data_IF_796127738548
#
_entry.id   IF_796127738548
#
_cell.length_a   1.000
_cell.length_b   1.000
_cell.length_c   1.000
_cell.angle_alpha   90.00
_cell.angle_beta   90.00
_cell.angle_gamma   90.00
#
_symmetry.space_group_name_H-M   'P 1'
#
loop_
_entity.id
_entity.type
_entity.pdbx_description
1 polymer ?
#
# COMPACT_ATOMS: atom_id res chain seq x y z
N UNK A 1 -9.98 52.40 74.29
CA UNK A 1 -10.84 51.10 73.37
C UNK A 1 -11.83 51.83 72.35
N UNK A 2 -12.09 51.84 71.56
CA UNK A 2 -13.16 52.32 70.22
C UNK A 2 -12.29 53.13 69.40
N UNK A 3 -11.67 53.32 68.22
CA UNK A 3 -11.73 53.95 67.00
C UNK A 3 -10.95 53.27 66.01
N UNK A 4 -11.12 51.83 66.11
CA UNK A 4 -11.45 51.40 64.31
C UNK A 4 -12.52 51.86 63.39
N UNK A 5 -13.00 52.97 63.35
CA UNK A 5 -13.82 53.96 63.43
C UNK A 5 -13.47 54.93 62.43
N UNK A 6 -12.57 55.66 62.43
CA UNK A 6 -11.50 57.05 61.77
C UNK A 6 -12.26 56.72 60.52
N UNK A 7 -12.89 57.92 59.58
CA UNK A 7 -13.06 57.12 58.00
C UNK A 7 -11.73 56.79 57.27
N UNK A 8 -10.75 57.16 57.99
CA UNK A 8 -9.55 57.19 56.85
C UNK A 8 -8.97 55.39 57.02
N UNK A 9 -9.32 54.93 58.05
CA UNK A 9 -9.15 53.48 57.99
C UNK A 9 -9.97 52.81 57.28
N UNK A 10 -11.22 52.90 57.62
CA UNK A 10 -12.12 52.43 57.01
C UNK A 10 -12.48 51.96 55.10
N UNK A 11 -11.67 53.47 54.69
CA UNK A 11 -11.83 53.49 53.26
C UNK A 11 -10.11 52.71 52.97
N UNK A 12 -9.47 52.92 53.99
CA UNK A 12 -8.25 52.04 53.97
C UNK A 12 -8.30 50.59 53.87
N UNK A 13 -9.08 49.94 54.61
CA UNK A 13 -9.74 48.58 54.17
C UNK A 13 -10.36 48.16 53.35
N UNK A 14 -11.35 49.48 52.94
CA UNK A 14 -12.18 48.86 51.38
C UNK A 14 -11.28 48.87 50.04
N UNK A 15 -10.59 50.13 50.86
CA UNK A 15 -9.60 49.65 49.19
C UNK A 15 -8.59 48.90 49.02
N UNK A 16 -7.61 48.58 50.12
CA UNK A 16 -6.19 47.49 50.54
C UNK A 16 -6.55 46.65 50.47
N UNK A 17 -7.77 46.05 51.93
CA UNK A 17 -7.89 44.94 52.62
C UNK A 17 -7.52 43.74 52.25
N UNK A 18 -7.61 43.59 50.41
CA UNK A 18 -7.37 42.54 49.30
C UNK A 18 -6.53 42.42 48.98
N UNK A 19 -5.18 42.00 49.35
CA UNK A 19 -4.39 41.91 48.68
C UNK A 19 -4.09 40.71 47.48
N UNK A 20 -3.27 40.39 46.46
CA UNK A 20 -3.28 39.81 45.50
C UNK A 20 -2.38 38.05 46.04
N UNK A 21 -1.99 38.05 46.91
CA UNK A 21 -0.47 37.10 47.44
C UNK A 21 -1.49 35.89 47.44
N UNK A 22 -2.20 35.41 47.94
CA UNK A 22 -3.04 34.11 47.98
C UNK A 22 -3.34 33.84 46.62
N UNK A 23 -4.28 34.97 45.96
CA UNK A 23 -4.24 33.97 44.22
C UNK A 23 -3.02 34.29 43.76
N UNK A 24 -1.67 35.05 44.13
CA UNK A 24 -0.35 34.59 43.23
C UNK A 24 -0.06 32.91 43.77
N UNK A 25 -0.27 32.40 44.60
CA UNK A 25 -0.15 31.45 45.52
C UNK A 25 -1.22 30.35 45.00
N UNK A 26 -2.51 30.42 44.70
CA UNK A 26 -2.78 29.55 44.03
C UNK A 26 -2.63 29.03 42.55
N UNK A 27 -2.36 30.65 41.95
CA UNK A 27 -1.83 30.41 39.98
C UNK A 27 -0.10 29.71 40.16
N UNK A 28 0.47 29.87 41.31
CA UNK A 28 1.61 29.49 41.17
C UNK A 28 1.67 27.96 41.53
N UNK A 29 1.01 27.00 41.94
CA UNK A 29 0.87 25.77 42.75
C UNK A 29 0.03 25.01 41.69
N UNK A 30 -1.24 25.51 40.66
CA UNK A 30 -1.56 25.67 39.13
C UNK A 30 -0.39 25.42 38.08
N UNK A 31 0.32 26.30 37.77
CA UNK A 31 1.21 26.87 37.00
C UNK A 31 1.98 25.51 37.12
N UNK A 32 2.77 24.92 38.55
CA UNK A 32 3.65 24.05 39.06
C UNK A 32 3.06 22.50 38.31
N UNK A 33 1.67 22.11 38.59
CA UNK A 33 1.00 21.12 38.53
C UNK A 33 1.05 21.07 37.25
N UNK A 34 0.44 21.80 36.32
CA UNK A 34 0.59 21.87 34.31
C UNK A 34 2.37 21.27 33.72
N UNK A 35 2.99 22.26 34.70
CA UNK A 35 4.10 22.05 34.21
C UNK A 35 4.75 20.66 34.30
N UNK A 36 4.72 19.90 35.63
CA UNK A 36 4.80 18.24 35.64
C UNK A 36 3.99 17.30 35.11
N UNK A 37 3.17 17.76 34.75
CA UNK A 37 2.50 17.07 33.75
C UNK A 37 3.02 17.30 32.36
N UNK A 38 3.65 18.43 31.69
CA UNK A 38 4.32 18.12 30.54
C UNK A 38 5.66 17.28 30.93
N UNK A 39 6.05 17.55 32.04
CA UNK A 39 7.58 16.72 32.17
C UNK A 39 7.17 15.27 32.00
N UNK A 40 5.95 14.67 32.15
CA UNK A 40 5.70 13.65 32.33
C UNK A 40 5.54 13.32 30.69
N UNK A 41 4.96 14.31 30.34
CA UNK A 41 4.23 13.70 28.51
C UNK A 41 4.68 14.23 27.24
N UNK A 42 6.04 15.47 26.97
CA UNK A 42 7.03 15.47 26.48
C UNK A 42 8.33 14.02 26.38
N UNK A 43 8.46 13.10 26.99
CA UNK A 43 9.05 12.33 26.71
C UNK A 43 8.72 11.03 26.12
N UNK A 44 6.81 10.95 26.77
CA UNK A 44 5.98 9.97 25.88
C UNK A 44 5.91 10.54 24.58
N UNK A 45 5.73 11.31 24.14
CA UNK A 45 5.23 12.25 22.45
C UNK A 45 6.46 11.83 21.81
N UNK A 46 7.87 12.07 22.66
CA UNK A 46 9.40 11.66 21.98
C UNK A 46 9.52 10.84 21.64
N UNK A 47 9.28 9.74 22.62
CA UNK A 47 8.92 8.17 22.44
C UNK A 47 8.16 7.63 21.14
N UNK A 48 6.84 8.23 20.97
CA UNK A 48 5.87 7.68 19.99
C UNK A 48 6.57 8.49 18.57
N UNK A 49 7.08 9.44 18.35
CA UNK A 49 8.03 10.36 17.25
C UNK A 49 9.39 9.31 16.87
N UNK A 50 9.78 9.10 17.74
CA UNK A 50 10.97 7.82 17.72
C UNK A 50 10.51 6.73 16.76
N UNK A 51 9.30 6.09 17.22
CA UNK A 51 8.94 4.89 16.92
C UNK A 51 8.44 5.45 15.51
N UNK A 52 7.76 6.78 14.91
CA UNK A 52 7.70 6.84 13.46
C UNK A 52 8.51 7.17 12.91
N UNK A 53 9.76 8.07 13.24
CA UNK A 53 11.19 7.56 12.53
C UNK A 53 11.90 6.53 12.38
N UNK A 54 11.81 5.58 13.18
CA UNK A 54 11.78 4.08 12.92
C UNK A 54 11.19 3.92 11.83
N UNK A 55 9.44 3.55 11.77
CA UNK A 55 8.95 3.04 10.68
C UNK A 55 9.41 3.87 9.25
N UNK A 56 9.17 5.13 9.17
CA UNK A 56 9.78 5.98 8.24
C UNK A 56 11.31 5.45 7.36
N UNK A 57 12.20 5.26 8.16
CA UNK A 57 13.33 4.52 7.30
C UNK A 57 13.36 3.15 7.21
N UNK A 58 12.45 2.28 7.35
CA UNK A 58 12.08 0.69 6.97
C UNK A 58 11.12 1.07 5.51
N UNK A 59 10.55 1.97 5.82
CA UNK A 59 9.56 2.08 4.00
C UNK A 59 10.43 2.33 2.76
N UNK A 60 10.15 1.97 2.00
CA UNK A 60 10.77 2.92 0.64
C UNK A 60 10.66 4.42 0.42
N UNK A 61 11.95 4.66 0.26
CA UNK A 61 11.88 6.25 0.10
C UNK A 61 11.28 6.53 -1.50
N UNK A 62 9.77 7.46 -1.15
CA UNK A 62 9.22 7.68 -2.52
C UNK A 62 8.57 9.51 -2.55
N UNK A 63 8.68 9.85 -3.67
CA UNK A 63 8.33 11.50 -4.41
C UNK A 63 7.20 11.58 -3.78
N UNK A 64 6.14 10.62 -4.07
CA UNK A 64 4.70 11.19 -4.02
C UNK A 64 3.59 11.42 -2.87
N UNK A 65 3.20 12.23 -2.82
CA UNK A 65 2.53 13.19 -1.32
C UNK A 65 1.82 11.58 -0.89
N UNK A 66 1.16 11.07 -1.47
CA UNK A 66 0.13 10.23 -1.16
C UNK A 66 0.84 8.28 -0.74
N UNK A 67 2.51 8.69 -0.57
CA UNK A 67 2.91 7.98 -0.35
C UNK A 67 3.40 7.56 1.46
N UNK A 68 3.22 5.89 1.62
CA UNK A 68 3.64 5.87 2.78
C UNK A 68 4.75 6.91 3.88
N UNK A 69 5.98 7.02 2.64
CA UNK A 69 6.77 7.79 3.16
C UNK A 69 6.96 8.93 3.93
N UNK A 70 5.58 9.72 2.94
CA UNK A 70 5.49 11.45 3.21
C UNK A 70 4.57 11.21 4.11
N UNK A 71 3.63 10.67 4.20
CA UNK A 71 3.00 10.56 5.11
C UNK A 71 3.43 10.25 6.70
N UNK A 72 4.57 9.43 6.90
CA UNK A 72 5.35 9.03 7.82
C UNK A 72 6.63 10.74 8.14
N UNK A 73 6.80 11.33 6.63
CA UNK A 73 7.79 12.25 6.94
C UNK A 73 6.70 13.40 7.39
N UNK A 74 5.42 13.82 7.38
CA UNK A 74 4.76 14.99 7.94
C UNK A 74 4.54 14.60 9.48
N UNK A 75 4.06 13.63 9.77
CA UNK A 75 3.45 13.10 11.11
C UNK A 75 4.89 13.31 11.97
N UNK A 76 6.04 13.22 11.18
CA UNK A 76 7.49 13.44 11.79
C UNK A 76 7.71 15.12 12.14
N UNK A 77 7.75 16.00 11.33
CA UNK A 77 7.66 16.75 11.46
C UNK A 77 6.68 17.72 12.42
N UNK A 78 5.73 17.46 11.73
CA UNK A 78 4.53 18.39 12.85
C UNK A 78 4.83 17.60 14.46
N UNK A 79 5.46 16.27 14.78
CA UNK A 79 5.47 15.85 16.10
C UNK A 79 6.79 16.52 16.49
N UNK A 80 7.70 17.03 15.84
CA UNK A 80 9.02 17.91 16.04
C UNK A 80 8.33 19.14 16.56
N UNK A 81 7.93 19.48 15.64
CA UNK A 81 7.39 21.31 15.93
C UNK A 81 6.19 21.21 17.36
N UNK A 82 5.98 20.19 17.66
CA UNK A 82 4.94 20.36 18.78
C UNK A 82 5.33 19.78 20.02
N UNK A 83 6.67 19.50 19.58
CA UNK A 83 7.27 19.27 21.02
C UNK A 83 8.41 20.26 21.25
N UNK A 84 8.55 20.96 20.58
CA UNK A 84 9.21 22.43 20.44
C UNK A 84 8.07 22.89 21.54
N UNK A 85 6.89 23.48 20.73
CA UNK A 85 5.89 24.34 21.23
C UNK A 85 5.58 23.86 23.38
N UNK A 86 5.65 22.71 23.03
CA UNK A 86 5.31 22.41 24.84
C UNK A 86 6.69 22.33 25.41
N UNK A 87 7.63 21.79 24.99
CA UNK A 87 8.74 22.76 25.99
C UNK A 87 8.58 23.90 26.30
N UNK A 88 8.71 25.13 25.34
CA UNK A 88 8.50 26.62 24.89
C UNK A 88 6.78 26.50 26.54
N UNK A 89 6.19 26.14 26.19
CA UNK A 89 5.03 26.40 27.10
C UNK A 89 5.47 25.69 28.79
N UNK A 90 5.89 24.38 28.99
CA UNK A 90 6.64 23.78 30.22
C UNK A 90 7.33 24.99 30.42
N UNK A 91 8.41 25.47 30.44
CA UNK A 91 9.34 25.79 30.69
C UNK A 91 8.82 27.43 31.21
N UNK A 92 7.85 28.15 30.16
CA UNK A 92 7.17 29.25 30.65
C UNK A 92 6.72 28.72 31.53
N UNK A 93 5.87 28.43 32.03
CA UNK A 93 4.86 27.70 32.89
C UNK A 93 5.77 27.74 34.55
N UNK A 94 6.81 27.16 34.69
CA UNK A 94 8.03 26.65 35.56
C UNK A 94 8.30 28.33 35.94
N UNK A 95 8.57 29.09 35.18
CA UNK A 95 9.21 30.04 35.27
C UNK A 95 8.26 31.27 35.79
N UNK A 96 6.91 30.91 35.64
CA UNK A 96 5.74 31.79 36.03
C UNK A 96 5.30 31.33 37.75
N UNK A 97 5.13 30.12 37.77
CA UNK A 97 5.28 29.25 38.80
C UNK A 97 6.40 30.09 39.64
N UNK A 98 7.63 30.25 39.98
CA UNK A 98 8.93 30.69 40.39
C UNK A 98 8.92 32.03 40.86
N UNK A 99 8.55 32.41 39.45
CA UNK A 99 7.98 33.87 40.01
C UNK A 99 6.89 34.75 40.47
N UNK A 100 5.67 33.53 40.67
CA UNK A 100 4.30 34.36 41.19
C UNK A 100 4.77 34.03 42.69
N UNK A 101 6.29 33.34 43.06
CA UNK A 101 6.35 33.35 44.58
C UNK A 101 7.48 34.07 45.12
N UNK A 102 8.13 35.09 44.44
CA UNK A 102 8.81 36.00 44.89
C UNK A 102 7.87 37.33 44.76
N UNK A 103 7.47 37.39 46.11
CA UNK A 103 7.13 38.59 46.69
C UNK A 103 7.96 39.79 47.12
N UNK A 104 7.96 41.24 46.68
CA UNK A 104 8.33 42.16 46.77
C UNK A 104 9.89 42.16 46.22
N UNK A 105 10.20 41.68 44.94
CA UNK A 105 11.42 41.43 44.15
C UNK A 105 12.40 42.65 44.52
N UNK A 106 11.91 44.04 45.12
CA UNK A 106 12.64 44.91 45.19
C UNK A 106 13.34 45.56 46.33
N UNK A 107 13.08 44.75 47.34
CA UNK A 107 13.07 45.02 49.22
C UNK A 107 12.27 46.09 49.60
N UNK A 108 11.57 46.53 49.19
CA UNK A 108 11.01 47.68 49.79
C UNK A 108 10.29 47.27 51.19
N UNK A 109 10.99 48.25 52.36
CA UNK A 109 10.84 48.32 53.80
C UNK A 109 9.49 48.56 53.42
N UNK A 110 8.66 47.14 54.72
CA UNK A 110 6.64 47.60 54.81
C UNK A 110 7.20 48.34 56.16
N UNK A 111 6.32 49.36 55.95
CA UNK A 111 5.78 50.41 57.06
C UNK A 111 5.95 49.58 58.55
N UNK A 112 5.97 50.31 59.79
CA UNK A 112 5.36 49.53 60.86
C UNK A 112 3.88 50.02 61.61
N UNK A 113 3.36 50.67 60.34
CA UNK A 113 2.18 51.38 60.59
C UNK A 113 1.07 50.47 59.90
N UNK A 114 -0.47 49.89 60.96
CA UNK A 114 -0.82 49.07 59.98
C UNK A 114 -1.58 49.34 58.96
N UNK A 115 -2.01 50.57 58.65
CA UNK A 115 -2.78 51.33 57.21
C UNK A 115 -1.29 51.22 56.14
N UNK A 116 -0.51 51.73 56.13
CA UNK A 116 0.80 52.16 55.69
C UNK A 116 1.08 50.63 54.96
N UNK A 117 1.24 49.82 56.01
CA UNK A 117 1.69 48.53 55.62
C UNK A 117 0.78 47.23 54.48
N UNK A 118 -0.71 48.25 54.72
CA UNK A 118 -1.82 47.46 54.18
C UNK A 118 -1.88 47.71 52.52
N UNK A 119 -1.67 49.52 52.41
CA UNK A 119 -1.27 50.13 51.44
C UNK A 119 -0.27 49.64 50.56
N UNK A 120 1.14 49.23 51.06
CA UNK A 120 2.19 48.91 50.36
C UNK A 120 1.60 47.57 50.13
N UNK A 121 1.38 46.72 50.68
CA UNK A 121 1.36 44.91 50.62
C UNK A 121 0.28 44.74 49.19
N UNK A 122 -1.16 46.02 49.33
CA UNK A 122 -1.69 45.51 47.74
C UNK A 122 -1.01 46.22 46.85
N UNK A 123 -0.09 47.42 47.07
CA UNK A 123 0.46 47.95 45.63
C UNK A 123 1.81 46.80 45.18
N UNK A 124 2.28 46.25 46.16
CA UNK A 124 3.78 45.12 46.07
C UNK A 124 3.10 44.12 45.49
N UNK A 125 1.85 42.99 45.47
CA UNK A 125 1.33 42.40 45.36
C UNK A 125 0.93 42.73 43.56
N UNK A 126 0.25 43.82 43.59
CA UNK A 126 -0.12 44.11 41.94
C UNK A 126 1.19 44.33 41.04
N UNK A 127 2.62 45.12 41.09
CA UNK A 127 3.49 44.38 40.48
C UNK A 127 4.01 43.78 40.31
N UNK A 128 4.36 42.95 41.66
CA UNK A 128 4.77 41.57 41.40
C UNK A 128 4.03 40.86 40.71
N UNK A 129 2.35 40.78 40.62
CA UNK A 129 1.19 39.84 39.96
C UNK A 129 1.93 40.55 38.20
N UNK A 130 1.86 41.37 38.17
CA UNK A 130 1.69 42.30 36.98
C UNK A 130 3.11 42.28 35.80
N UNK A 131 4.40 42.28 36.72
CA UNK A 131 5.94 41.78 36.30
C UNK A 131 5.59 40.19 35.66
N UNK A 132 5.02 39.25 36.43
CA UNK A 132 5.28 37.61 37.00
C UNK A 132 4.50 37.53 35.05
N UNK A 133 2.92 37.89 35.50
CA UNK A 133 1.71 37.54 33.69
C UNK A 133 3.11 38.66 32.53
N UNK A 134 3.31 39.65 32.73
CA UNK A 134 4.50 39.98 31.23
C UNK A 134 5.26 39.28 31.17
N UNK A 135 6.26 38.93 31.77
CA UNK A 135 7.03 37.99 31.95
C UNK A 135 6.75 37.03 31.30
N UNK A 136 5.94 35.92 31.49
CA UNK A 136 5.17 34.94 31.03
C UNK A 136 4.48 35.30 30.12
N UNK A 137 3.92 36.19 29.29
CA UNK A 137 3.80 36.44 28.21
C UNK A 137 4.60 36.88 27.46
N UNK A 138 5.74 37.12 27.64
CA UNK A 138 7.09 37.45 26.80
C UNK A 138 7.38 35.98 26.44
N UNK A 139 7.99 35.36 27.43
CA UNK A 139 8.00 33.51 27.21
C UNK A 139 7.37 32.77 26.36
N UNK A 140 6.10 33.30 26.00
CA UNK A 140 5.30 32.47 25.38
C UNK A 140 5.11 33.01 23.72
N UNK A 141 6.06 34.19 23.76
CA UNK A 141 5.96 34.56 22.50
C UNK A 141 6.65 33.75 21.64
N UNK A 142 7.56 32.67 21.71
CA UNK A 142 8.37 32.12 20.73
C UNK A 142 7.19 30.58 19.98
N UNK A 143 6.32 30.59 20.68
CA UNK A 143 5.27 29.84 20.19
C UNK A 143 5.04 30.25 18.61
N UNK A 144 4.77 31.53 19.02
CA UNK A 144 3.87 32.14 16.94
C UNK A 144 4.86 31.68 15.86
N UNK A 145 5.87 31.39 16.00
CA UNK A 145 7.09 30.89 15.36
C UNK A 145 7.03 29.42 14.72
N UNK A 146 7.22 28.43 15.69
CA UNK A 146 6.84 27.13 15.60
C UNK A 146 5.14 26.85 15.00
N UNK A 147 4.49 28.11 15.22
CA UNK A 147 2.91 27.40 15.01
C UNK A 147 3.07 28.11 13.36
N UNK A 148 3.77 28.88 12.79
CA UNK A 148 4.11 29.51 11.48
C UNK A 148 4.27 28.06 10.25
N UNK A 149 5.72 27.63 11.26
CA UNK A 149 6.27 26.34 11.17
C UNK A 149 5.35 25.10 10.29
N UNK A 150 4.40 24.87 11.68
CA UNK A 150 3.31 24.01 11.73
C UNK A 150 2.56 24.22 10.59
N UNK A 151 1.64 25.73 10.60
CA UNK A 151 0.82 25.64 9.48
C UNK A 151 1.44 25.53 8.03
N UNK A 152 2.45 25.83 7.24
CA UNK A 152 3.14 25.68 6.47
C UNK A 152 3.28 24.66 6.02
N UNK A 153 3.43 23.59 6.92
CA UNK A 153 3.81 21.76 6.78
C UNK A 153 2.45 21.50 6.42
N UNK A 154 1.08 21.75 7.16
CA UNK A 154 0.23 21.75 6.91
C UNK A 154 -0.85 22.25 5.02
N UNK A 155 -0.25 23.42 5.09
CA UNK A 155 -0.58 23.97 4.16
C UNK A 155 -0.30 23.66 2.38
N UNK A 156 1.24 22.52 2.49
CA UNK A 156 1.54 21.77 1.39
C UNK A 156 0.72 20.41 1.30
N UNK A 157 -0.18 19.91 2.41
CA UNK A 157 -0.77 18.89 2.01
C UNK A 157 -2.04 18.84 1.74
N UNK A 158 -2.65 18.31 0.89
CA UNK A 158 -4.20 18.07 0.29
C UNK A 158 -4.62 17.04 0.82
N UNK A 159 -5.76 16.94 2.02
CA UNK A 159 -6.34 16.16 3.03
C UNK A 159 -6.92 15.32 1.82
N UNK A 160 -7.96 15.80 0.74
CA UNK A 160 -8.74 15.37 -0.16
C UNK A 160 -7.95 14.47 -1.33
N UNK A 161 -6.76 14.78 -1.21
CA UNK A 161 -6.38 13.57 -2.57
C UNK A 161 -5.95 12.59 -1.65
N UNK A 162 -5.21 12.28 0.40
CA UNK A 162 -4.98 11.41 0.73
C UNK A 162 -6.17 10.58 0.96
N UNK A 163 -7.12 11.36 1.19
CA UNK A 163 -8.44 10.38 1.04
C UNK A 163 -8.88 9.32 -0.27
N UNK A 164 -9.15 10.17 -1.25
CA UNK A 164 -9.43 9.99 -2.16
C UNK A 164 -8.39 8.53 -2.55
N UNK A 165 -6.94 8.97 -2.25
CA UNK A 165 -5.96 7.72 -2.78
C UNK A 165 -6.57 6.35 -1.74
N UNK A 166 -6.40 6.48 -0.30
CA UNK A 166 -7.12 5.69 0.67
C UNK A 166 -8.53 4.68 -0.32
N UNK A 167 -9.40 5.45 -0.64
CA UNK A 167 -10.49 5.03 -0.92
C UNK A 167 -10.60 4.10 -2.11
N UNK A 168 -9.31 4.49 -3.08
CA UNK A 168 -9.04 4.09 -4.38
C UNK A 168 -8.63 2.43 -4.24
N UNK A 169 -7.71 2.83 -3.09
CA UNK A 169 -6.98 1.19 -3.02
C UNK A 169 -7.60 0.10 -1.98
N UNK A 170 -8.65 0.62 -1.49
CA UNK A 170 -9.36 -0.22 -0.97
C UNK A 170 -10.92 -0.53 -1.65
N UNK A 171 -10.80 0.51 -2.40
CA UNK A 171 -12.10 0.02 -3.83
C UNK A 171 -11.23 -1.07 -4.70
N UNK A 172 -9.98 -1.03 -4.96
CA UNK A 172 -9.81 -1.67 -5.40
C UNK A 172 -9.50 -3.71 -5.55
N UNK A 173 -8.84 -3.02 -4.17
CA UNK A 173 -8.71 -4.74 -3.06
C UNK A 173 -10.21 -5.17 -2.97
N UNK A 174 -10.97 -4.24 -2.51
CA UNK A 174 -12.82 -4.69 -2.98
C UNK A 174 -12.43 -5.69 -3.90
N UNK A 175 -12.43 -4.81 -4.91
CA UNK A 175 -13.33 -5.76 -6.21
C UNK A 175 -12.33 -6.52 -6.47
N UNK A 176 -11.41 -6.46 -6.52
CA UNK A 176 -10.06 -7.96 -7.02
C UNK A 176 -10.51 -8.98 -5.56
N UNK A 177 -10.82 -8.66 -4.46
CA UNK A 177 -11.33 -10.21 -3.61
C UNK A 177 -12.94 -10.54 -4.06
N UNK A 178 -13.95 -9.74 -4.55
CA UNK A 178 -15.15 -10.17 -5.17
C UNK A 178 -15.23 -10.87 -6.35
N UNK A 179 -14.20 -10.37 -7.05
CA UNK A 179 -13.77 -11.11 -8.58
C UNK A 179 -13.57 -12.63 -8.39
N UNK A 180 -15.03 -13.12 -8.83
CA UNK A 180 -14.93 -14.67 -8.75
C UNK A 180 -14.34 -14.70 -9.98
N UNK A 181 -13.16 -15.53 -10.24
CA UNK A 181 -12.13 -16.15 -11.02
C UNK A 181 -12.00 -17.31 -11.23
N UNK A 182 -13.08 -18.21 -11.02
CA UNK A 182 -13.14 -19.81 -11.30
C UNK A 182 -14.21 -19.34 -11.39
N UNK A 183 -15.58 -18.64 -11.91
CA UNK A 183 -16.55 -18.57 -12.73
C UNK A 183 -16.56 -17.70 -13.92
N UNK A 184 -15.90 -16.88 -14.16
CA UNK A 184 -15.52 -16.27 -15.23
C UNK A 184 -14.84 -16.62 -16.31
N UNK A 185 -14.26 -17.86 -16.21
CA UNK A 185 -13.35 -18.09 -17.34
C UNK A 185 -14.12 -18.44 -18.30
N UNK A 186 -15.62 -18.97 -18.65
CA UNK A 186 -16.21 -19.38 -20.01
C UNK A 186 -16.79 -17.87 -20.80
N UNK A 187 -17.16 -17.12 -19.72
CA UNK A 187 -17.57 -15.76 -19.91
C UNK A 187 -16.62 -14.70 -20.68
N UNK A 188 -15.29 -14.67 -20.20
CA UNK A 188 -14.17 -14.03 -20.52
C UNK A 188 -13.98 -14.62 -21.87
N UNK A 189 -13.57 -15.82 -22.14
CA UNK A 189 -13.72 -16.47 -23.64
C UNK A 189 -14.51 -15.92 -24.60
N UNK A 190 -16.31 -16.00 -24.53
CA UNK A 190 -17.01 -15.44 -25.20
C UNK A 190 -17.07 -13.84 -25.01
N UNK A 191 -16.52 -13.06 -24.26
CA UNK A 191 -16.69 -11.52 -24.75
C UNK A 191 -15.52 -11.67 -25.80
N UNK A 192 -15.23 -12.30 -26.11
CA UNK A 192 -13.70 -12.39 -27.57
C UNK A 192 -12.59 -11.05 -26.98
N UNK A 193 -12.10 -10.51 -26.04
CA UNK A 193 -11.61 -10.10 -25.37
C UNK A 193 -10.09 -10.84 -25.81
N UNK A 194 -8.88 -10.36 -26.65
CA UNK A 194 -8.32 -11.13 -27.60
C UNK A 194 -7.12 -11.66 -26.38
N UNK A 195 -7.05 -11.28 -25.11
CA UNK A 195 -6.59 -11.46 -24.02
C UNK A 195 -6.58 -12.52 -22.89
N UNK A 196 -5.82 -13.56 -22.74
CA UNK A 196 -5.83 -14.47 -21.73
C UNK A 196 -6.43 -14.01 -20.35
N UNK A 197 -7.10 -14.71 -20.27
CA UNK A 197 -7.68 -14.57 -18.56
C UNK A 197 -6.78 -14.11 -17.28
N UNK A 198 -7.06 -12.77 -17.23
CA UNK A 198 -5.99 -12.59 -15.94
C UNK A 198 -5.42 -13.18 -14.24
N UNK A 199 -6.33 -14.36 -14.46
CA UNK A 199 -6.16 -15.70 -13.21
C UNK A 199 -4.93 -16.53 -14.00
N UNK A 200 -5.24 -16.62 -15.18
CA UNK A 200 -4.35 -18.20 -15.89
C UNK A 200 -3.09 -16.85 -16.14
N UNK A 201 -2.85 -16.09 -16.47
CA UNK A 201 -2.41 -15.37 -16.71
C UNK A 201 -1.07 -15.00 -15.78
N UNK A 202 -1.45 -14.30 -15.19
CA UNK A 202 -1.07 -14.50 -13.65
C UNK A 202 -0.18 -15.28 -12.90
N UNK A 203 -0.63 -16.69 -13.04
CA UNK A 203 -0.30 -17.94 -13.01
C UNK A 203 0.92 -18.73 -13.45
N UNK A 204 0.84 -18.30 -14.93
CA UNK A 204 1.53 -18.65 -15.96
C UNK A 204 3.11 -17.69 -16.04
N UNK A 205 2.54 -16.03 -15.70
CA UNK A 205 3.33 -15.05 -15.41
C UNK A 205 4.68 -15.93 -14.05
N UNK A 206 3.64 -16.08 -13.37
CA UNK A 206 4.46 -16.26 -11.89
C UNK A 206 5.51 -17.49 -12.02
N UNK A 207 4.77 -18.67 -12.85
CA UNK A 207 5.68 -20.07 -13.37
C UNK A 207 6.79 -19.30 -14.20
N UNK A 208 6.82 -18.85 -15.31
CA UNK A 208 7.65 -18.26 -16.11
C UNK A 208 8.76 -17.50 -15.72
N UNK A 209 8.68 -16.72 -14.80
CA UNK A 209 9.61 -15.46 -14.07
C UNK A 209 9.84 -16.02 -12.83
N UNK A 210 10.19 -17.26 -12.54
CA UNK A 210 10.25 -17.87 -11.29
C UNK A 210 11.92 -17.94 -10.88
N UNK A 211 12.25 -17.78 -10.42
CA UNK A 211 14.04 -18.38 -9.71
C UNK A 211 13.95 -19.62 -8.96
N UNK A 212 12.88 -20.08 -8.98
CA UNK A 212 12.49 -21.43 -7.72
C UNK A 212 12.71 -22.42 -8.93
N UNK A 213 13.22 -23.32 -8.11
CA UNK A 213 13.35 -24.85 -9.06
C UNK A 213 11.45 -25.22 -9.86
N UNK A 214 11.93 -25.30 -10.92
CA UNK A 214 10.72 -26.43 -12.05
C UNK A 214 10.50 -27.53 -11.68
N UNK A 215 11.18 -28.30 -10.94
CA UNK A 215 10.81 -29.80 -10.67
C UNK A 215 9.88 -30.40 -10.41
N UNK A 216 9.37 -31.54 -11.55
CA UNK A 216 7.96 -31.73 -11.53
C UNK A 216 6.89 -30.96 -11.87
N UNK A 217 7.57 -29.76 -12.07
CA UNK A 217 5.98 -28.80 -12.32
C UNK A 217 4.85 -29.51 -13.18
N UNK A 218 3.35 -29.27 -13.03
CA UNK A 218 2.60 -29.91 -13.75
C UNK A 218 2.56 -31.27 -13.57
N UNK A 219 3.52 -31.80 -12.91
CA UNK A 219 3.51 -33.51 -12.27
C UNK A 219 2.79 -33.45 -11.01
N UNK A 220 3.66 -32.54 -10.12
CA UNK A 220 3.17 -32.45 -8.68
C UNK A 220 1.38 -32.22 -8.23
N UNK A 221 1.10 -32.94 -7.45
CA UNK A 221 -0.70 -32.44 -6.94
C UNK A 221 -0.05 -31.17 -5.76
N UNK A 222 -1.03 -29.62 -6.28
CA UNK A 222 -1.24 -29.26 -4.28
C UNK A 222 -2.32 -29.69 -3.47
N UNK A 223 -2.66 -29.85 -2.49
CA UNK A 223 -3.34 -30.08 -1.44
C UNK A 223 -4.78 -29.60 -2.28
N UNK A 224 -5.65 -30.00 -2.01
CA UNK A 224 -7.08 -29.11 -2.38
C UNK A 224 -7.90 -28.06 -1.56
N UNK A 225 -7.47 -27.93 -0.72
CA UNK A 225 -7.86 -26.65 0.00
C UNK A 225 -6.94 -25.52 -0.01
N UNK A 226 -5.85 -25.73 -0.22
CA UNK A 226 -4.54 -24.80 -0.94
C UNK A 226 -5.16 -24.43 -2.41
N UNK A 227 -5.27 -25.66 -3.38
CA UNK A 227 -5.50 -25.05 -4.62
C UNK A 227 -6.73 -24.00 -4.79
N UNK A 228 -7.74 -24.20 -3.93
CA UNK A 228 -9.05 -23.59 -4.20
C UNK A 228 -9.10 -22.00 -3.53
N UNK A 229 -7.84 -21.97 -2.59
CA UNK A 229 -7.55 -20.80 -1.74
C UNK A 229 -6.80 -19.74 -2.83
N UNK A 230 -6.08 -20.76 -3.47
CA UNK A 230 -4.91 -20.23 -4.64
C UNK A 230 -5.73 -19.79 -6.16
N UNK A 231 -6.60 -19.94 -6.04
CA UNK A 231 -7.74 -20.20 -7.36
C UNK A 231 -8.63 -18.80 -7.37
N UNK A 232 -9.04 -18.71 -6.15
CA UNK A 232 -9.75 -17.37 -5.61
C UNK A 232 -9.08 -16.36 -5.46
N UNK A 233 -7.79 -16.18 -4.55
CA UNK A 233 -7.04 -15.26 -4.32
C UNK A 233 -6.37 -15.06 -5.33
N UNK A 234 -5.95 -15.64 -6.33
CA UNK A 234 -4.98 -15.05 -7.72
C UNK A 234 -4.83 -13.61 -8.00
N UNK A 235 -6.09 -13.06 -8.01
CA UNK A 235 -5.84 -11.61 -8.53
C UNK A 235 -5.02 -10.58 -7.47
N UNK A 236 -5.38 -11.35 -6.25
CA UNK A 236 -5.13 -10.36 -4.82
C UNK A 236 -3.68 -10.77 -4.71
N UNK A 237 -2.64 -11.99 -4.68
CA UNK A 237 -1.50 -12.31 -4.37
C UNK A 237 -0.53 -11.97 -5.21
N UNK A 238 0.60 -12.29 -4.16
CA UNK A 238 2.21 -11.99 -4.99
C UNK A 238 2.33 -13.28 -5.66
N UNK A 239 2.68 -13.62 -7.17
CA UNK A 239 2.61 -15.04 -7.77
C UNK A 239 4.42 -15.06 -7.83
N UNK A 240 4.92 -13.90 -7.49
CA UNK A 240 6.81 -14.43 -7.55
C UNK A 240 6.64 -15.10 -6.23
N UNK A 241 6.09 -14.74 -5.22
CA UNK A 241 6.62 -15.01 -3.77
C UNK A 241 5.36 -16.77 -3.57
N UNK A 242 4.88 -16.93 -4.59
CA UNK A 242 4.24 -18.20 -4.71
C UNK A 242 4.68 -19.54 -4.93
N UNK A 243 4.13 -20.60 -4.73
CA UNK A 243 5.24 -21.83 -5.09
C UNK A 243 4.72 -22.23 -6.18
N UNK A 244 5.36 -22.81 -6.88
CA UNK A 244 5.45 -23.51 -8.70
C UNK A 244 3.73 -24.50 -8.23
N UNK A 245 3.99 -25.68 -7.38
CA UNK A 245 2.64 -26.54 -7.47
C UNK A 245 1.62 -25.80 -7.65
N UNK A 246 0.97 -24.57 -6.61
CA UNK A 246 0.00 -24.54 -6.03
C UNK A 246 -0.04 -23.73 -7.76
N UNK A 247 0.99 -22.95 -8.25
CA UNK A 247 0.69 -21.94 -9.46
C UNK A 247 0.26 -23.09 -10.67
N UNK A 248 0.98 -24.34 -10.89
CA UNK A 248 0.62 -25.28 -11.61
C UNK A 248 -0.83 -25.87 -12.26
N UNK A 249 -1.16 -26.19 -10.61
CA UNK A 249 -2.70 -26.13 -10.18
C UNK A 249 -3.39 -25.38 -10.37
N UNK A 250 -3.34 -24.25 -10.33
CA UNK A 250 -4.31 -23.32 -10.91
C UNK A 250 -4.51 -23.17 -12.32
N UNK A 251 -3.51 -23.71 -13.28
CA UNK A 251 -3.73 -23.18 -14.38
C UNK A 251 -4.60 -24.83 -14.98
N UNK A 252 -4.26 -25.86 -14.14
CA UNK A 252 -4.81 -27.53 -14.74
C UNK A 252 -6.08 -27.20 -13.81
N UNK A 253 -6.58 -26.39 -12.69
CA UNK A 253 -7.41 -26.21 -12.49
C UNK A 253 -8.53 -26.26 -13.45
N UNK A 254 -8.18 -24.43 -14.02
CA UNK A 254 -8.95 -23.92 -15.31
C UNK A 254 -8.96 -24.33 -16.24
N UNK A 255 -8.18 -25.35 -16.80
CA UNK A 255 -8.03 -25.91 -18.32
C UNK A 255 -9.20 -27.25 -18.17
N UNK A 256 -9.01 -27.52 -16.78
CA UNK A 256 -9.92 -28.70 -16.91
C UNK A 256 -11.63 -28.74 -16.53
N UNK A 257 -11.73 -27.34 -15.62
CA UNK A 257 -12.77 -26.57 -15.30
C UNK A 257 -13.52 -25.80 -16.71
N UNK A 258 -13.13 -25.88 -17.65
CA UNK A 258 -13.93 -24.89 -18.75
C UNK A 258 -14.74 -25.75 -19.57
N UNK A 259 -15.94 -25.15 -20.25
CA UNK A 259 -17.48 -25.87 -20.13
C UNK A 259 -16.76 -26.20 -21.71
N UNK A 260 -15.79 -25.86 -22.48
CA UNK A 260 -15.30 -26.31 -23.47
C UNK A 260 -13.59 -26.11 -24.03
N UNK A 261 -13.34 -27.17 -23.84
CA UNK A 261 -11.51 -27.42 -24.29
C UNK A 261 -10.89 -26.03 -25.07
N UNK A 262 -9.69 -26.07 -24.56
CA UNK A 262 -9.14 -24.73 -25.00
C UNK A 262 -8.65 -25.40 -26.93
N UNK A 263 -8.53 -26.23 -27.36
CA UNK A 263 -8.71 -26.64 -28.60
C UNK A 263 -9.75 -27.08 -28.68
N UNK A 264 -11.14 -26.38 -29.41
CA UNK A 264 -12.30 -26.74 -30.09
C UNK A 264 -12.54 -27.50 -30.31
N UNK A 265 -13.94 -28.33 -29.82
CA UNK A 265 -14.45 -29.71 -30.35
C UNK A 265 -14.70 -30.29 -31.69
N UNK A 266 -14.71 -29.27 -32.49
CA UNK A 266 -15.02 -29.49 -34.04
C UNK A 266 -13.68 -29.65 -34.84
N UNK A 267 -12.10 -29.27 -34.06
CA UNK A 267 -11.41 -29.12 -34.62
C UNK A 267 -10.34 -30.77 -33.74
N UNK A 268 -10.71 -31.09 -33.01
CA UNK A 268 -10.31 -32.23 -32.44
C UNK A 268 -9.42 -33.23 -33.02
N UNK A 269 -11.25 -33.88 -34.30
CA UNK A 269 -10.40 -35.31 -34.78
C UNK A 269 -9.91 -34.90 -36.03
N UNK A 270 -9.73 -33.96 -36.72
CA UNK A 270 -8.92 -33.59 -37.93
C UNK A 270 -7.40 -33.15 -37.58
N UNK A 271 -7.13 -33.28 -35.87
CA UNK A 271 -6.07 -32.82 -35.26
C UNK A 271 -5.49 -34.31 -34.91
N UNK A 272 -6.60 -34.72 -34.70
CA UNK A 272 -5.75 -36.38 -34.25
C UNK A 272 -5.50 -37.15 -35.44
N UNK A 273 -6.25 -36.96 -36.56
CA UNK A 273 -5.89 -37.58 -37.79
C UNK A 273 -4.28 -37.46 -38.40
N UNK A 274 -4.27 -35.45 -38.10
CA UNK A 274 -3.29 -35.52 -38.78
C UNK A 274 -1.58 -35.82 -37.96
N UNK A 275 -1.92 -35.75 -36.52
CA UNK A 275 -1.15 -36.75 -36.07
C UNK A 275 -0.98 -37.82 -36.36
N UNK A 276 -2.20 -38.97 -36.31
CA UNK A 276 -2.12 -40.53 -36.56
C UNK A 276 -1.36 -40.45 -38.04
N UNK A 277 -1.37 -39.75 -39.11
CA UNK A 277 -1.03 -39.74 -40.62
C UNK A 277 0.74 -39.18 -40.41
N UNK A 278 0.90 -38.44 -39.76
CA UNK A 278 1.72 -37.20 -40.34
C UNK A 278 3.05 -37.20 -38.48
N UNK A 279 2.60 -38.24 -37.57
CA UNK A 279 3.46 -37.55 -36.46
C UNK A 279 5.09 -38.09 -37.08
N UNK A 280 5.42 -38.83 -37.88
CA UNK A 280 6.43 -39.32 -38.40
C UNK A 280 7.68 -38.13 -39.41
N UNK A 281 6.63 -37.51 -39.90
CA UNK A 281 6.57 -36.39 -40.79
C UNK A 281 6.32 -35.11 -40.37
N UNK A 282 7.46 -34.79 -39.49
CA UNK A 282 7.02 -33.47 -38.38
C UNK A 282 6.64 -31.93 -39.80
N UNK A 283 7.50 -32.13 -40.44
CA UNK A 283 7.19 -31.24 -41.85
C UNK A 283 6.14 -30.61 -42.04
N UNK A 284 5.78 -32.22 -42.43
CA UNK A 284 4.12 -32.20 -43.32
C UNK A 284 3.00 -32.05 -41.87
N UNK A 285 3.32 -32.73 -40.96
CA UNK A 285 2.51 -32.07 -39.63
C UNK A 285 2.21 -30.98 -38.85
N UNK A 286 3.11 -30.00 -39.33
CA UNK A 286 3.72 -29.05 -38.79
C UNK A 286 2.98 -27.96 -39.96
N UNK A 287 2.85 -28.43 -41.15
CA UNK A 287 2.26 -27.55 -41.59
C UNK A 287 0.60 -27.88 -41.96
N UNK A 288 -0.04 -28.53 -41.19
CA UNK A 288 -1.62 -28.99 -41.82
C UNK A 288 -2.26 -28.43 -40.63
N UNK A 289 -0.99 -28.29 -39.53
CA UNK A 289 -1.47 -28.41 -37.64
C UNK A 289 -1.08 -26.78 -38.06
N UNK A 290 -0.96 -25.87 -38.52
CA UNK A 290 -0.40 -24.14 -38.71
C UNK A 290 -2.18 -23.98 -39.66
N UNK A 291 -2.62 -24.35 -40.60
CA UNK A 291 -3.86 -24.66 -41.21
C UNK A 291 -5.32 -25.23 -40.29
N UNK A 292 -4.53 -25.64 -39.27
CA UNK A 292 -5.87 -25.92 -37.99
C UNK A 292 -5.93 -24.59 -37.59
N UNK A 293 -4.78 -24.59 -36.75
CA UNK A 293 -4.46 -23.04 -35.85
C UNK A 293 -4.76 -21.90 -36.55
N UNK A 294 -5.47 -21.67 -37.73
CA UNK A 294 -5.83 -20.34 -38.17
C UNK A 294 -7.46 -20.09 -37.71
N UNK A 295 -8.10 -21.69 -37.80
CA UNK A 295 -9.54 -21.70 -37.67
C UNK A 295 -9.60 -21.47 -36.49
N UNK A 296 -8.66 -21.35 -34.88
CA UNK A 296 -9.15 -21.06 -33.67
C UNK A 296 -9.57 -19.49 -33.30
N UNK A 297 -10.82 -19.74 -32.55
CA UNK A 297 -11.29 -18.66 -32.06
C UNK A 297 -10.01 -17.77 -31.67
N UNK A 298 -9.72 -16.32 -31.50
CA UNK A 298 -8.89 -15.93 -31.12
C UNK A 298 -8.20 -16.18 -29.45
N UNK A 299 -9.42 -16.09 -28.56
CA UNK A 299 -9.02 -16.00 -27.09
C UNK A 299 -8.63 -17.91 -27.32
N UNK A 300 -9.06 -18.52 -28.03
CA UNK A 300 -8.59 -20.17 -27.69
C UNK A 300 -7.14 -19.96 -28.13
N UNK A 301 -6.42 -19.76 -29.30
CA UNK A 301 -5.25 -19.65 -29.84
C UNK A 301 -4.64 -18.60 -29.07
N UNK A 302 -4.93 -17.89 -28.23
CA UNK A 302 -4.17 -16.56 -27.64
C UNK A 302 -3.78 -17.48 -26.02
N UNK A 303 -4.82 -18.34 -25.34
CA UNK A 303 -4.32 -19.53 -24.33
C UNK A 303 -3.25 -19.97 -25.21
N UNK A 304 -3.51 -21.01 -25.81
CA UNK A 304 -2.78 -21.87 -26.33
C UNK A 304 -1.64 -21.82 -26.05
N UNK A 305 -1.34 -20.69 -26.87
CA UNK A 305 -0.05 -19.72 -27.14
C UNK A 305 1.06 -19.87 -25.93
N UNK A 306 -0.18 -18.63 -25.44
CA UNK A 306 0.89 -18.63 -23.88
C UNK A 306 0.91 -20.00 -23.20
N UNK A 307 0.30 -20.86 -23.07
CA UNK A 307 0.38 -22.12 -22.45
C UNK A 307 1.77 -22.86 -23.02
N UNK A 308 1.57 -22.98 -24.28
CA UNK A 308 2.89 -23.81 -24.72
C UNK A 308 4.38 -22.76 -25.02
N UNK A 309 4.11 -21.49 -25.32
CA UNK A 309 5.02 -20.79 -24.63
C UNK A 309 5.75 -21.06 -23.09
N UNK A 310 5.04 -21.10 -22.16
CA UNK A 310 5.07 -21.80 -20.99
C UNK A 310 6.40 -23.05 -20.80
N UNK A 311 5.49 -23.72 -21.47
CA UNK A 311 5.72 -25.67 -21.65
C UNK A 311 7.28 -25.34 -22.48
N UNK A 312 7.06 -24.62 -23.02
CA UNK A 312 8.74 -24.64 -23.88
C UNK A 312 10.07 -24.09 -22.59
N UNK A 313 8.94 -22.92 -22.06
CA UNK A 313 10.21 -21.85 -20.87
C UNK A 313 11.05 -23.41 -20.06
N UNK A 314 9.84 -24.43 -19.79
CA UNK A 314 9.90 -25.47 -18.87
C UNK A 314 10.80 -26.57 -19.37
N UNK A 315 10.67 -26.60 -21.11
CA UNK A 315 10.82 -28.08 -21.04
C UNK A 315 12.78 -27.57 -21.61
N UNK A 316 13.44 -26.39 -21.41
CA UNK A 316 14.24 -26.09 -21.81
C UNK A 316 14.83 -26.10 -20.37
N UNK A 317 14.38 -26.18 -19.36
CA UNK A 317 14.84 -25.85 -17.98
C UNK A 317 15.36 -27.66 -17.81
N UNK A 318 16.84 -27.58 -17.69
CA UNK A 318 16.89 -29.36 -17.77
C UNK A 318 16.54 -29.80 -16.00
N UNK A 319 16.55 -28.50 -15.01
CA UNK A 319 16.23 -29.12 -13.67
C UNK A 319 14.61 -28.75 -13.34
N UNK A 320 14.01 -29.16 -14.40
CA UNK A 320 12.85 -29.18 -14.18
C UNK A 320 12.08 -30.81 -14.35
N UNK A 321 12.81 -31.56 -15.22
CA UNK A 321 12.89 -33.14 -15.04
C UNK A 321 11.74 -33.29 -16.19
N UNK A 322 11.15 -32.20 -16.87
CA UNK A 322 9.79 -32.17 -17.52
C UNK A 322 10.19 -32.01 -18.77
N UNK A 323 10.41 -33.04 -19.93
CA UNK A 323 10.08 -33.01 -21.38
C UNK A 323 8.96 -32.86 -22.03
N UNK A 324 9.14 -32.74 -23.43
CA UNK A 324 7.95 -32.47 -24.40
C UNK A 324 6.91 -33.60 -24.12
N UNK A 325 6.88 -34.90 -23.51
CA UNK A 325 5.82 -35.93 -23.50
C UNK A 325 5.46 -35.82 -21.69
N UNK A 326 6.33 -35.56 -21.13
CA UNK A 326 5.66 -35.72 -19.47
C UNK A 326 4.84 -34.14 -19.39
N UNK A 327 5.15 -33.25 -20.03
CA UNK A 327 4.36 -32.34 -20.26
C UNK A 327 2.90 -32.35 -20.95
N UNK A 328 2.96 -33.11 -21.64
CA UNK A 328 1.45 -33.81 -22.53
C UNK A 328 0.83 -34.67 -22.02
N UNK A 329 1.30 -35.60 -21.23
CA UNK A 329 1.28 -36.74 -20.70
C UNK A 329 0.24 -35.67 -19.03
N UNK A 330 0.81 -34.70 -18.59
CA UNK A 330 0.43 -33.49 -17.53
C UNK A 330 -1.28 -32.68 -17.86
N UNK A 331 -0.84 -32.11 -19.04
CA UNK A 331 -1.47 -30.78 -19.89
C UNK A 331 -2.57 -31.52 -21.06
N UNK A 332 -2.13 -32.54 -21.79
CA UNK A 332 -2.71 -32.81 -23.18
C UNK A 332 -3.94 -33.51 -23.28
N UNK A 333 -4.53 -33.61 -22.25
CA UNK A 333 -6.06 -33.94 -21.60
C UNK A 333 -7.24 -33.21 -21.58
N UNK A 334 -6.36 -31.78 -20.53
CA UNK A 334 -6.80 -30.88 -19.75
C UNK A 334 -7.11 -29.42 -20.81
N UNK A 335 -6.18 -29.58 -22.12
CA UNK A 335 -6.21 -28.87 -23.08
C UNK A 335 -6.72 -28.81 -24.69
N UNK A 336 -6.85 -30.59 -24.80
CA UNK A 336 -7.74 -31.03 -26.11
C UNK A 336 -9.03 -31.31 -25.88
N UNK A 337 -9.83 -32.12 -24.44
CA UNK A 337 -10.58 -32.71 -24.45
C UNK A 337 -11.50 -32.03 -23.09
N UNK A 338 -12.85 -32.04 -23.42
CA UNK A 338 -13.70 -31.93 -22.55
C UNK A 338 -13.83 -32.36 -21.42
N UNK A 339 -14.19 -32.14 -20.19
CA UNK A 339 -13.74 -32.82 -19.10
C UNK A 339 -15.27 -33.61 -19.16
N UNK A 340 -16.26 -33.58 -19.64
CA UNK A 340 -17.21 -34.90 -19.78
C UNK A 340 -17.02 -35.71 -21.14
N UNK A 341 -15.95 -35.92 -21.56
CA UNK A 341 -15.17 -36.83 -22.55
C UNK A 341 -14.56 -37.41 -22.50
N UNK A 342 -13.94 -36.97 -21.32
CA UNK A 342 -12.43 -37.58 -20.47
C UNK A 342 -12.72 -39.53 -20.54
N UNK A 343 -13.76 -39.83 -20.12
CA UNK A 343 -14.10 -41.12 -20.27
C UNK A 343 -14.07 -42.26 -20.73
N UNK A 344 -14.81 -41.13 -22.49
CA UNK A 344 -14.48 -41.71 -23.68
C UNK A 344 -13.66 -42.21 -24.46
N UNK A 345 -12.87 -41.69 -24.33
CA UNK A 345 -11.26 -41.21 -25.06
C UNK A 345 -10.22 -42.46 -24.85
N UNK A 346 -10.43 -43.07 -24.10
CA UNK A 346 -9.74 -44.58 -23.42
C UNK A 346 -8.72 -45.13 -24.80
N UNK A 347 -8.89 -44.47 -26.14
CA UNK A 347 -8.08 -45.64 -27.21
C UNK A 347 -7.44 -44.48 -27.89
N UNK A 348 -8.08 -43.37 -27.43
CA UNK A 348 -7.00 -42.32 -28.10
C UNK A 348 -6.54 -41.10 -27.25
N UNK A 349 -6.18 -41.73 -26.46
CA UNK A 349 -4.77 -40.92 -25.00
C UNK A 349 -4.07 -41.14 -25.58
N UNK A 350 -3.57 -42.21 -26.53
CA UNK A 350 -2.25 -41.76 -27.11
C UNK A 350 -1.58 -41.08 -27.82
N UNK A 351 -2.45 -40.91 -28.96
CA UNK A 351 -2.78 -39.92 -29.88
C UNK A 351 -2.92 -38.44 -29.56
N UNK A 352 -3.74 -38.25 -28.59
CA UNK A 352 -3.73 -36.94 -27.72
C UNK A 352 -2.52 -36.72 -26.84
N UNK A 353 -1.55 -36.93 -26.05
CA UNK A 353 -0.80 -37.23 -25.40
C UNK A 353 0.62 -36.72 -26.86
N UNK A 354 0.70 -37.90 -27.74
CA UNK A 354 1.18 -37.35 -28.93
C UNK A 354 1.30 -36.07 -29.34
N UNK A 355 -0.09 -35.95 -30.29
CA UNK A 355 -0.44 -33.96 -30.46
C UNK A 355 0.35 -33.26 -29.58
N UNK A 356 0.36 -33.18 -28.31
CA UNK A 356 0.28 -32.03 -27.72
C UNK A 356 1.37 -32.03 -27.31
N UNK A 357 2.23 -33.15 -27.46
CA UNK A 357 4.25 -33.25 -27.32
C UNK A 357 4.97 -32.46 -28.35
N UNK A 358 4.25 -32.84 -29.83
CA UNK A 358 4.41 -32.40 -31.12
C UNK A 358 3.97 -31.06 -31.25
N UNK A 359 2.98 -30.42 -30.63
CA UNK A 359 2.82 -28.64 -30.47
C UNK A 359 3.97 -28.58 -29.10
N UNK A 360 4.29 -28.58 -28.38
CA UNK A 360 5.23 -28.60 -27.04
C UNK A 360 6.51 -28.30 -28.22
N UNK A 361 7.35 -29.00 -28.69
CA UNK A 361 8.45 -29.49 -29.93
C UNK A 361 8.42 -28.70 -30.52
N UNK A 362 7.27 -28.37 -31.72
CA UNK A 362 7.22 -27.46 -32.92
C UNK A 362 6.50 -26.22 -32.17
N UNK A 363 6.20 -25.35 -31.48
CA UNK A 363 5.39 -24.08 -30.90
C UNK A 363 5.68 -23.13 -31.75
N UNK A 364 7.01 -22.75 -31.93
CA UNK A 364 7.92 -21.76 -32.79
C UNK A 364 7.57 -21.71 -33.97
N UNK A 365 7.29 -22.55 -34.89
CA UNK A 365 6.79 -22.80 -36.03
C UNK A 365 5.45 -22.64 -36.43
N UNK A 366 4.67 -23.41 -35.19
CA UNK A 366 3.40 -23.07 -35.09
C UNK A 366 2.67 -21.65 -35.32
N UNK A 367 3.76 -21.35 -34.09
CA UNK A 367 3.30 -19.79 -33.57
C UNK A 367 4.21 -18.89 -33.40
N UNK A 368 4.05 -18.31 -34.66
CA UNK A 368 5.43 -17.48 -35.32
C UNK A 368 5.73 -16.50 -34.00
N UNK A 369 5.01 -16.05 -33.49
CA UNK A 369 4.97 -14.40 -32.62
C UNK A 369 4.84 -15.31 -31.02
N UNK A 370 5.10 -16.32 -30.66
CA UNK A 370 5.05 -17.20 -29.15
C UNK A 370 6.18 -16.39 -28.53
N UNK A 371 7.30 -15.94 -29.27
CA UNK A 371 8.88 -15.88 -28.16
C UNK A 371 7.94 -13.95 -27.19
N UNK A 372 6.83 -13.63 -27.59
CA UNK A 372 6.37 -12.49 -27.12
C UNK A 372 5.40 -12.17 -26.47
N UNK A 373 4.41 -13.75 -25.88
CA UNK A 373 4.06 -13.81 -24.95
C UNK A 373 4.13 -13.15 -23.81
N UNK A 374 5.29 -13.68 -22.72
CA UNK A 374 5.58 -12.90 -21.74
C UNK A 374 6.55 -11.75 -21.30
N UNK A 375 6.45 -11.02 -22.97
CA UNK A 375 7.47 -9.82 -22.76
C UNK A 375 6.59 -8.40 -22.84
N UNK A 376 5.04 -8.63 -23.27
CA UNK A 376 4.37 -7.36 -23.33
C UNK A 376 3.76 -6.44 -21.82
N UNK A 377 3.77 -7.50 -20.83
CA UNK A 377 2.66 -7.19 -20.06
C UNK A 377 3.25 -7.63 -18.16
N UNK A 378 4.38 -7.60 -18.23
CA UNK A 378 5.48 -8.38 -16.98
C UNK A 378 5.06 -7.21 -16.15
N UNK A 379 5.05 -6.07 -16.33
CA UNK A 379 4.49 -5.22 -15.21
C UNK A 379 3.03 -5.12 -14.73
N UNK A 380 2.45 -5.60 -15.43
CA UNK A 380 0.86 -5.58 -15.58
C UNK A 380 0.45 -7.16 -14.61
N UNK A 381 1.25 -7.69 -15.35
CA UNK A 381 0.60 -8.85 -14.59
C UNK A 381 1.22 -9.46 -13.51
N UNK A 382 2.44 -9.14 -13.58
CA UNK A 382 3.52 -9.89 -12.13
C UNK A 382 3.34 -9.45 -10.81
N UNK A 383 3.08 -8.06 -11.18
CA UNK A 383 3.34 -6.56 -9.82
C UNK A 383 2.22 -6.66 -9.08
N UNK A 384 1.24 -7.70 -8.23
CA UNK A 384 0.14 -7.88 -7.69
C UNK A 384 -0.09 -6.65 -6.85
N UNK A 385 -1.44 -5.80 -6.48
CA UNK A 385 -1.84 -5.41 -6.09
C UNK A 385 -1.75 -5.60 -4.54
N UNK A 386 0.01 -5.27 -4.39
CA UNK A 386 0.52 -4.97 -3.23
C UNK A 386 0.78 -3.74 -3.54
N UNK A 387 0.04 -2.88 -2.12
CA UNK A 387 0.88 -1.28 -1.92
C UNK A 387 2.33 -1.69 -2.13
N UNK A 388 2.90 -2.15 -3.04
CA UNK A 388 4.23 -1.48 -3.40
C UNK A 388 3.96 0.04 -3.27
N UNK A 389 4.78 1.13 -2.34
CA UNK A 389 4.24 2.42 -2.81
C UNK A 389 4.25 2.69 -4.15
N UNK A 390 3.38 3.12 -4.71
CA UNK A 390 3.01 2.57 -6.02
C UNK A 390 3.21 3.90 -6.88
N UNK A 391 4.06 4.99 -5.46
CA UNK A 391 4.64 6.41 -5.80
C UNK A 391 5.86 6.82 -6.08
N UNK A 392 6.81 5.28 -5.58
CA UNK A 392 7.96 5.30 -5.64
C UNK A 392 8.63 5.56 -7.09
N UNK A 393 7.87 4.98 -8.59
CA UNK A 393 8.73 5.23 -9.66
C UNK A 393 7.77 5.94 -10.61
N UNK A 394 7.10 7.26 -10.47
CA UNK A 394 6.23 7.58 -11.53
C UNK A 394 5.85 9.01 -10.99
N UNK A 395 6.85 10.15 -11.46
CA UNK A 395 6.93 11.14 -12.10
C UNK A 395 5.12 11.87 -12.41
N UNK A 396 4.43 10.54 -12.32
CA UNK A 396 3.25 11.01 -12.85
C UNK A 396 2.28 10.25 -11.78
N UNK A 397 1.28 10.51 -11.22
CA UNK A 397 0.52 9.90 -10.62
C UNK A 397 -1.01 9.45 -12.12
N UNK A 398 -0.44 8.46 -12.16
CA UNK A 398 -1.76 7.52 -13.16
C UNK A 398 -2.80 6.56 -12.74
N UNK A 399 -4.05 7.54 -12.61
CA UNK A 399 -5.09 6.36 -11.68
C UNK A 399 -4.64 5.16 -12.72
N UNK A 400 -4.27 4.69 -12.08
CA UNK A 400 -4.44 2.87 -12.55
C UNK A 400 -6.21 2.32 -12.58
N UNK A 401 -6.60 2.63 -13.69
CA UNK A 401 -7.75 1.61 -13.80
C UNK A 401 -6.89 0.53 -15.07
N UNK A 402 -6.18 -0.26 -14.15
CA UNK A 402 -5.12 -1.24 -15.19
C UNK A 402 -6.06 -2.16 -15.82
N UNK A 403 -7.61 -2.21 -15.70
CA UNK A 403 -8.27 -2.39 -16.05
C UNK A 403 -9.29 -1.72 -17.19
N UNK A 404 -9.58 -1.43 -18.31
CA UNK A 404 -10.35 -0.21 -19.31
C UNK A 404 -12.25 -1.06 -18.35
N UNK A 405 -12.74 0.13 -17.34
CA UNK A 405 -13.89 0.00 -17.00
C UNK A 405 -14.35 0.69 -18.07
N UNK A 406 -15.24 0.41 -18.73
CA UNK A 406 -15.72 1.14 -19.66
C UNK A 406 -15.35 2.37 -20.54
N UNK A 407 -15.53 1.68 -22.04
CA UNK A 407 -14.91 2.46 -22.79
C UNK A 407 -15.66 3.96 -23.22
N UNK A 408 -16.56 4.44 -22.01
CA UNK A 408 -17.37 5.87 -22.02
C UNK A 408 -16.39 7.05 -21.25
N UNK A 409 -15.65 6.84 -20.55
CA UNK A 409 -14.84 7.72 -19.76
C UNK A 409 -13.77 8.15 -20.26
N UNK A 410 -13.88 9.13 -21.27
CA UNK A 410 -12.63 9.36 -22.21
C UNK A 410 -11.68 11.02 -21.53
N UNK A 411 -11.64 10.91 -20.07
CA UNK A 411 -10.75 11.56 -19.72
C UNK A 411 -9.86 11.24 -18.56
N UNK A 412 -8.33 10.69 -18.82
CA UNK A 412 -7.39 10.72 -17.76
C UNK A 412 -7.34 12.07 -17.50
N UNK A 413 -7.36 12.30 -15.72
CA UNK A 413 -7.15 13.30 -15.11
C UNK A 413 -5.57 13.64 -14.47
N UNK A 414 -4.36 13.70 -15.64
CA UNK A 414 -3.85 14.24 -14.95
C UNK A 414 -3.38 15.05 -13.71
N UNK A 415 -2.97 15.32 -12.46
CA UNK A 415 -2.63 16.33 -11.66
C UNK A 415 -1.69 16.74 -11.52
N UNK A 416 -1.26 18.05 -10.75
CA UNK A 416 0.04 18.42 -10.94
C UNK A 416 0.73 18.56 -9.90
N UNK A 417 1.66 17.74 -9.54
CA UNK A 417 2.54 17.34 -7.83
C UNK A 417 2.69 18.76 -7.34
N UNK A 418 2.55 19.35 -6.75
CA UNK A 418 2.56 20.40 -5.50
C UNK A 418 4.65 20.32 -5.46
N UNK A 419 4.87 21.60 -5.67
CA UNK A 419 6.81 21.96 -5.22
C UNK A 419 7.23 21.24 -4.03
N UNK A 420 6.45 20.63 -3.18
CA UNK A 420 7.62 20.16 -2.26
C UNK A 420 8.63 18.76 -2.96
N UNK A 421 8.37 18.36 -4.12
CA UNK A 421 9.79 18.15 -4.52
C UNK A 421 10.85 18.34 -4.10
N UNK A 422 11.47 17.68 -3.17
CA UNK A 422 13.26 17.64 -2.64
C UNK A 422 13.72 19.01 -3.42
N UNK A 423 14.28 19.80 -2.47
CA UNK A 423 15.39 20.77 -3.07
C UNK A 423 16.42 19.58 -2.88
N UNK A 424 16.71 18.85 -4.07
CA UNK A 424 17.86 18.05 -4.31
C UNK A 424 18.98 18.05 -3.42
N UNK A 425 18.85 16.67 -2.22
CA UNK A 425 20.19 15.58 -2.73
C UNK A 425 20.19 14.98 -3.62
N UNK A 426 21.11 15.03 -4.77
CA UNK A 426 20.97 13.82 -5.74
C UNK A 426 21.53 12.27 -4.65
N UNK A 427 21.17 11.47 -5.32
CA UNK A 427 21.17 10.36 -4.83
C UNK A 427 22.49 9.72 -5.34
N UNK A 428 23.16 9.68 -4.66
CA UNK A 428 24.59 8.34 -4.91
C UNK A 428 24.13 7.23 -4.63
#
# INVERSE_FOLDING_TARGET
MNDWSLPAHKLCLERYGSNKYQAMEQLSINANQITQTFKTLIPLIQSFHTKIENLRIRVPKASSLTSIYHELLIISHTNEVLIDVFKIYETSLDKLSVSLKNKNSWDENISSVPDIAMQQNNMISNISLFQSLSSYINNLSPISHQMIKFNKIMEEEDSNELETAVLSVINERKKLLNTNYSQQIDEIIKNENEEVPLPILKAMYGIYFTPRSLEGVFRQCPDSRSLESYAKLIGVIDVQATDVVNLSGVIRKFLRDLSTPIWPQSLLQPMLSITMNNSTNEEVWVDKTRELTCQLPKANASILKHLLALCGRITNCPESKMDNYNIAVCLGLSTLISKNDIQTIGQQTGNIIKTFELMVKNKEVIFTDIGDCFKRRVNDVIIPPIYHDIFFNKRQSVYFTRHRPNQHETKMRTFNIGKYVAKSTSLN
#
